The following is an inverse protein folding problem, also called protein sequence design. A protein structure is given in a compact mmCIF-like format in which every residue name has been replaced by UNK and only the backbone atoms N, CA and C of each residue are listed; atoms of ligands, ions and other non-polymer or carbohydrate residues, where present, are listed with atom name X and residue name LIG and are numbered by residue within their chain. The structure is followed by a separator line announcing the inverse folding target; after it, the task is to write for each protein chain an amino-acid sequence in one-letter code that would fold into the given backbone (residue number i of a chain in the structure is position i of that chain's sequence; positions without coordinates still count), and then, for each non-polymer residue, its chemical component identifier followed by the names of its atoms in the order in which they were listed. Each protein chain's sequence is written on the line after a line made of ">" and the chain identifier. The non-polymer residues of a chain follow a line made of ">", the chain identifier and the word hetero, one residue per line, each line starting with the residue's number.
data_IF_022309507506
#
_entry.id   IF_022309507506
#
_cell.length_a   1.000
_cell.length_b   1.000
_cell.length_c   1.000
_cell.angle_alpha   90.00
_cell.angle_beta   90.00
_cell.angle_gamma   90.00
#
_symmetry.space_group_name_H-M   'P 1'
#
loop_
_entity.id
_entity.type
_entity.pdbx_description
1 polymer ?
#
# COMPACT_ATOMS: atom_id res chain seq x y z
N UNK A 1 -23.09 -11.77 -17.00
CA UNK A 1 -23.54 -9.90 -17.84
C UNK A 1 -24.70 -10.81 -18.68
N UNK A 2 -25.53 -10.77 -19.45
CA UNK A 2 -26.57 -10.45 -20.25
C UNK A 2 -26.23 -10.82 -21.59
N UNK A 3 -25.77 -11.78 -22.52
CA UNK A 3 -25.37 -12.15 -23.41
C UNK A 3 -25.84 -11.31 -24.87
N UNK A 4 -27.24 -11.49 -24.56
CA UNK A 4 -27.83 -10.89 -25.66
C UNK A 4 -27.37 -9.46 -26.38
N UNK A 5 -26.58 -8.65 -25.25
CA UNK A 5 -26.36 -6.91 -25.63
C UNK A 5 -24.92 -6.81 -26.48
N UNK A 6 -24.41 -7.92 -26.38
CA UNK A 6 -22.62 -7.81 -26.82
C UNK A 6 -22.62 -9.05 -28.46
N UNK A 7 -23.79 -8.81 -29.26
CA UNK A 7 -23.80 -9.87 -30.56
C UNK A 7 -22.71 -9.48 -30.55
N UNK A 8 -22.42 -8.12 -31.30
CA UNK A 8 -20.89 -7.80 -32.28
C UNK A 8 -19.61 -7.77 -31.85
N UNK A 9 -19.68 -7.98 -30.28
CA UNK A 9 -18.36 -7.98 -29.82
C UNK A 9 -18.29 -9.51 -29.65
N UNK A 10 -17.65 -10.49 -30.57
CA UNK A 10 -17.34 -12.00 -30.13
C UNK A 10 -16.53 -11.96 -28.71
N UNK A 11 -15.38 -11.04 -28.69
CA UNK A 11 -14.76 -11.35 -27.46
C UNK A 11 -15.39 -11.04 -25.98
N UNK A 12 -16.40 -11.01 -26.20
CA UNK A 12 -17.15 -11.12 -24.63
C UNK A 12 -17.88 -11.97 -24.68
N UNK A 13 -17.96 -12.70 -25.47
CA UNK A 13 -19.07 -13.93 -25.49
C UNK A 13 -18.07 -14.90 -25.27
N UNK A 14 -16.49 -15.26 -25.01
CA UNK A 14 -16.36 -16.46 -25.17
C UNK A 14 -15.42 -16.75 -24.60
N UNK A 15 -14.71 -15.44 -23.31
CA UNK A 15 -13.70 -15.33 -22.46
C UNK A 15 -13.58 -14.35 -21.69
N UNK A 16 -13.59 -14.13 -20.48
CA UNK A 16 -13.59 -13.44 -19.19
C UNK A 16 -12.06 -12.96 -18.93
N UNK A 17 -10.88 -13.49 -19.54
CA UNK A 17 -9.72 -13.11 -19.99
C UNK A 17 -8.98 -13.60 -21.42
N UNK A 18 -8.25 -12.37 -21.62
CA UNK A 18 -7.44 -12.08 -22.71
C UNK A 18 -5.93 -12.32 -22.08
N UNK A 19 -4.75 -13.19 -22.81
CA UNK A 19 -3.74 -13.16 -22.97
C UNK A 19 -3.37 -12.61 -23.76
N UNK A 20 -1.91 -11.91 -24.24
CA UNK A 20 -0.80 -11.46 -25.07
C UNK A 20 0.58 -11.90 -24.66
N UNK A 21 1.02 -12.80 -25.18
CA UNK A 21 2.21 -13.00 -25.57
C UNK A 21 2.61 -12.28 -26.80
N UNK A 22 4.08 -11.32 -26.54
CA UNK A 22 4.93 -10.33 -27.25
C UNK A 22 6.42 -10.45 -27.18
N UNK A 23 7.46 -10.00 -27.78
CA UNK A 23 8.65 -10.22 -27.71
C UNK A 23 9.14 -9.05 -27.35
N UNK A 24 8.46 -7.76 -27.49
CA UNK A 24 9.06 -6.48 -27.37
C UNK A 24 7.75 -5.62 -26.86
N UNK A 25 8.12 -4.63 -26.08
CA UNK A 25 7.57 -3.94 -24.84
C UNK A 25 6.51 -2.98 -25.80
N UNK A 26 7.35 -2.48 -26.69
CA UNK A 26 6.50 -1.54 -27.85
C UNK A 26 5.12 -2.43 -28.35
N UNK A 27 5.29 -3.92 -28.81
CA UNK A 27 4.39 -4.79 -29.66
C UNK A 27 3.49 -4.76 -28.74
N UNK A 28 3.63 -4.85 -27.23
CA UNK A 28 2.78 -5.58 -26.25
C UNK A 28 1.52 -4.02 -25.83
N UNK A 29 2.60 -3.00 -26.36
CA UNK A 29 1.81 -1.60 -25.96
C UNK A 29 0.94 -1.06 -26.83
N UNK A 30 0.66 -1.52 -28.31
CA UNK A 30 -0.03 -1.06 -29.70
C UNK A 30 -0.71 -2.23 -29.07
N UNK A 31 -1.07 -3.62 -28.73
CA UNK A 31 -1.86 -4.75 -28.41
C UNK A 31 -2.88 -4.45 -27.43
N UNK A 32 -2.40 -3.90 -26.65
CA UNK A 32 -2.99 -3.43 -25.08
C UNK A 32 -3.47 -1.86 -25.27
N UNK A 33 -3.05 -1.01 -25.90
CA UNK A 33 -3.84 0.13 -26.11
C UNK A 33 -5.39 0.57 -26.35
N UNK A 34 -5.87 -0.29 -26.74
CA UNK A 34 -7.32 -0.11 -26.61
C UNK A 34 -7.94 -0.89 -25.56
N UNK A 35 -7.34 -1.18 -24.87
CA UNK A 35 -7.90 -1.54 -23.18
C UNK A 35 -7.37 -0.50 -22.15
N UNK A 36 -6.29 0.55 -22.25
CA UNK A 36 -5.38 0.63 -21.31
C UNK A 36 -5.78 2.21 -21.34
N UNK A 37 -6.16 2.82 -22.90
CA UNK A 37 -6.31 4.68 -23.17
C UNK A 37 -7.50 4.70 -23.93
N UNK A 38 -8.19 6.47 -23.03
CA UNK A 38 -9.32 6.95 -23.65
C UNK A 38 -8.79 7.66 -24.96
N UNK A 39 -7.74 7.53 -25.38
CA UNK A 39 -7.35 8.47 -26.24
C UNK A 39 -8.04 8.65 -27.62
N UNK A 40 -8.52 9.14 -28.25
CA UNK A 40 -9.62 9.53 -29.56
C UNK A 40 -8.91 9.61 -30.67
N UNK A 41 -7.72 10.12 -30.48
CA UNK A 41 -6.88 10.44 -31.84
C UNK A 41 -5.88 9.34 -32.57
N UNK A 42 -6.29 8.09 -32.14
CA UNK A 42 -5.78 6.96 -33.17
C UNK A 42 -6.62 6.44 -33.91
N UNK A 43 -7.22 6.83 -34.92
CA UNK A 43 -7.68 6.42 -35.84
C UNK A 43 -8.03 5.04 -36.77
N UNK A 44 -6.63 3.60 -35.97
CA UNK A 44 -6.16 2.62 -35.80
C UNK A 44 -7.55 1.75 -35.11
N UNK A 45 -7.92 2.62 -33.68
CA UNK A 45 -8.73 1.65 -33.25
C UNK A 45 -10.75 2.06 -33.13
N UNK A 46 -11.09 1.68 -33.64
CA UNK A 46 -12.55 1.56 -34.04
C UNK A 46 -13.49 1.67 -32.36
N UNK A 47 -12.77 0.61 -31.74
CA UNK A 47 -13.51 0.54 -30.39
C UNK A 47 -12.63 0.55 -29.13
N UNK A 48 -12.60 1.58 -28.36
CA UNK A 48 -12.08 1.36 -26.75
C UNK A 48 -12.80 0.18 -25.57
N UNK A 49 -12.10 -0.73 -25.27
CA UNK A 49 -12.44 -1.41 -24.45
C UNK A 49 -12.33 -1.08 -22.98
N UNK A 50 -11.02 -0.12 -22.56
CA UNK A 50 -10.88 0.27 -21.41
C UNK A 50 -11.80 0.60 -19.70
N UNK A 51 -13.35 0.57 -20.40
CA UNK A 51 -13.92 0.99 -19.48
C UNK A 51 -14.70 -0.19 -18.81
N UNK A 52 -14.31 -1.23 -19.36
CA UNK A 52 -14.92 -2.47 -19.30
C UNK A 52 -13.93 -3.27 -18.50
N UNK A 53 -12.62 -3.17 -18.98
CA UNK A 53 -11.58 -3.74 -18.36
C UNK A 53 -11.18 -3.39 -16.47
N UNK A 54 -11.58 -4.86 -15.68
CA UNK A 54 -11.37 -4.47 -14.28
C UNK A 54 -9.70 -4.57 -13.44
N UNK A 55 -9.27 -4.93 -15.10
CA UNK A 55 -7.57 -5.23 -14.35
C UNK A 55 -6.63 -5.24 -15.13
N UNK A 56 -5.59 -5.16 -15.80
CA UNK A 56 -4.19 -5.68 -16.38
C UNK A 56 -3.03 -6.06 -15.65
N UNK A 57 -3.00 -7.66 -15.82
CA UNK A 57 -1.39 -8.01 -15.62
C UNK A 57 -0.22 -7.98 -16.28
N UNK A 58 0.61 -7.33 -16.20
CA UNK A 58 1.89 -7.31 -16.71
C UNK A 58 2.72 -8.50 -16.49
N UNK A 59 3.58 -9.08 -17.02
CA UNK A 59 4.49 -9.96 -16.74
C UNK A 59 5.72 -9.89 -17.04
N UNK A 60 6.80 -9.07 -16.89
CA UNK A 60 8.07 -8.71 -17.35
C UNK A 60 9.36 -10.19 -16.91
N UNK A 61 9.55 -10.51 -18.14
CA UNK A 61 10.40 -11.77 -18.03
C UNK A 61 11.91 -11.32 -17.54
N UNK A 62 12.80 -12.05 -16.67
CA UNK A 62 14.22 -11.69 -16.74
C UNK A 62 14.43 -10.57 -15.55
N UNK A 63 13.47 -10.04 -14.84
CA UNK A 63 13.33 -9.32 -13.83
C UNK A 63 13.73 -9.81 -12.44
N UNK A 64 14.69 -10.84 -12.07
CA UNK A 64 14.64 -11.81 -11.20
C UNK A 64 15.25 -10.96 -9.85
N UNK A 65 16.46 -9.94 -10.36
CA UNK A 65 16.77 -9.41 -9.13
C UNK A 65 16.03 -8.03 -8.64
N UNK A 66 14.97 -7.91 -9.34
CA UNK A 66 14.11 -6.45 -9.34
C UNK A 66 12.47 -6.82 -8.95
N UNK A 67 11.92 -7.96 -9.25
CA UNK A 67 10.58 -7.81 -9.31
C UNK A 67 10.26 -9.62 -9.13
N UNK A 68 11.20 -9.95 -9.05
CA UNK A 68 11.14 -12.02 -8.82
C UNK A 68 9.46 -11.89 -7.48
N UNK A 69 9.61 -11.57 -6.32
CA UNK A 69 8.96 -11.39 -5.13
C UNK A 69 8.20 -10.26 -4.79
N UNK A 70 8.31 -9.22 -5.93
CA UNK A 70 7.64 -7.72 -6.08
C UNK A 70 6.41 -7.79 -7.00
N UNK A 71 5.62 -7.67 -6.20
CA UNK A 71 4.04 -6.74 -7.34
C UNK A 71 4.07 -5.50 -7.46
N UNK A 72 4.43 -4.91 -8.73
CA UNK A 72 3.71 -3.20 -8.60
C UNK A 72 2.30 -2.93 -8.87
N UNK A 73 1.86 -2.19 -7.94
CA UNK A 73 0.12 -2.15 -8.12
C UNK A 73 -0.21 -0.50 -8.47
N UNK A 74 -0.18 -0.62 -9.98
CA UNK A 74 -0.87 0.93 -10.33
C UNK A 74 -2.36 1.10 -9.96
N UNK A 75 -2.84 1.59 -8.75
CA UNK A 75 -4.28 2.26 -8.84
C UNK A 75 -5.15 3.20 -8.91
N UNK A 76 -5.93 3.11 -9.28
CA UNK A 76 -6.68 4.67 -10.22
C UNK A 76 -6.55 5.72 -9.26
N UNK A 77 -6.34 7.25 -9.65
CA UNK A 77 -5.95 7.95 -8.63
C UNK A 77 -8.13 8.49 -8.27
N UNK A 78 -7.80 9.23 -7.18
CA UNK A 78 -8.90 9.78 -6.59
C UNK A 78 -9.50 10.58 -7.51
N UNK A 79 -11.12 10.58 -7.81
CA UNK A 79 -11.63 11.20 -9.03
C UNK A 79 -11.90 10.87 -10.23
N UNK A 80 -11.99 9.12 -10.31
CA UNK A 80 -12.35 8.48 -11.65
C UNK A 80 -14.27 8.50 -11.25
N UNK A 81 -14.55 8.94 -12.62
CA UNK A 81 -16.27 8.96 -12.86
C UNK A 81 -16.70 7.69 -12.18
N UNK A 82 -15.94 6.16 -12.52
CA UNK A 82 -16.87 5.48 -11.77
C UNK A 82 -16.30 5.10 -10.57
N UNK A 83 -17.28 5.36 -9.25
CA UNK A 83 -17.62 5.09 -8.24
C UNK A 83 -16.52 3.64 -7.92
N UNK A 84 -16.66 2.65 -8.85
CA UNK A 84 -16.56 1.45 -8.48
C UNK A 84 -14.70 1.35 -8.47
N UNK A 85 -14.73 2.30 -9.19
CA UNK A 85 -12.79 2.57 -10.13
C UNK A 85 -12.63 3.50 -8.75
N UNK A 86 -12.89 4.38 -8.13
CA UNK A 86 -12.68 5.59 -7.10
C UNK A 86 -12.54 4.81 -5.68
N UNK A 87 -13.10 3.61 -5.61
CA UNK A 87 -13.12 2.99 -3.96
C UNK A 87 -12.41 2.28 -3.96
N UNK A 88 -11.79 1.28 -5.34
CA UNK A 88 -11.13 0.14 -5.95
C UNK A 88 -9.68 0.00 -4.69
N UNK A 89 -8.64 1.07 -4.61
CA UNK A 89 -7.94 1.63 -4.11
C UNK A 89 -8.05 1.13 -2.92
N UNK A 90 -9.15 1.46 -1.49
CA UNK A 90 -9.09 1.25 -0.28
C UNK A 90 -9.17 -0.03 0.02
N UNK A 91 -9.64 -1.18 -0.92
CA UNK A 91 -9.22 -2.43 -0.87
C UNK A 91 -8.28 -3.39 -0.83
N UNK A 92 -6.92 -2.35 -1.86
CA UNK A 92 -5.57 -3.06 -2.32
C UNK A 92 -5.02 -2.65 -1.07
N UNK A 93 -5.21 -1.28 -0.32
CA UNK A 93 -3.94 -0.63 0.09
C UNK A 93 -3.26 -1.52 1.41
N UNK A 94 -4.47 -1.85 2.29
CA UNK A 94 -4.20 -3.04 3.29
C UNK A 94 -3.46 -4.46 3.29
N UNK A 95 -3.43 -4.54 2.07
CA UNK A 95 -2.99 -5.40 1.80
C UNK A 95 -1.21 -5.29 1.21
N UNK A 96 -1.38 -4.02 0.49
CA UNK A 96 0.16 -3.67 0.68
C UNK A 96 1.33 -3.65 1.45
N UNK A 97 2.47 -4.31 0.84
CA UNK A 97 3.50 -4.08 2.12
C UNK A 97 4.22 -2.85 2.32
N UNK A 98 4.09 -1.98 0.90
CA UNK A 98 4.72 -0.49 1.19
C UNK A 98 3.83 -0.13 -0.06
N UNK A 99 3.83 1.27 0.38
CA UNK A 99 2.83 2.30 -0.57
C UNK A 99 3.42 3.26 -0.98
N UNK A 100 3.79 3.34 -2.38
CA UNK A 100 4.10 5.15 -3.16
C UNK A 100 2.93 5.74 -3.46
N UNK A 101 3.11 6.64 -3.11
CA UNK A 101 2.37 8.11 -3.88
C UNK A 101 3.37 9.17 -4.42
N UNK A 102 2.06 8.74 -5.30
CA UNK A 102 3.44 9.94 -6.77
C UNK A 102 2.47 11.18 -7.08
N UNK A 103 3.07 12.39 -6.93
CA UNK A 103 2.74 13.50 -6.92
C UNK A 103 3.49 14.36 -8.19
N UNK A 104 3.04 15.07 -8.58
CA UNK A 104 4.05 16.81 -9.27
C UNK A 104 4.55 16.93 -8.43
N UNK A 105 6.21 17.55 -8.59
CA UNK A 105 6.79 17.90 -7.48
C UNK A 105 6.16 19.79 -7.30
N UNK A 106 5.37 20.64 -8.21
CA UNK A 106 4.75 21.55 -8.35
C UNK A 106 3.37 21.74 -7.44
N UNK A 107 2.97 19.77 -7.32
CA UNK A 107 1.80 19.84 -6.43
C UNK A 107 2.00 19.29 -5.32
N UNK A 108 2.70 18.62 -4.94
CA UNK A 108 3.69 17.42 -4.39
C UNK A 108 3.14 18.32 -2.32
N UNK A 109 3.37 18.96 -2.21
CA UNK A 109 2.71 20.07 -0.97
C UNK A 109 1.45 20.42 -0.39
N UNK A 110 1.12 21.01 -2.31
CA UNK A 110 -0.57 21.70 -2.21
C UNK A 110 -2.18 21.02 -2.66
N UNK A 111 -1.44 19.87 -3.55
CA UNK A 111 -2.58 19.13 -3.93
C UNK A 111 -3.50 18.32 -2.71
N UNK A 112 -4.77 18.42 -2.31
CA UNK A 112 -5.00 18.18 -1.22
C UNK A 112 -5.72 16.62 -1.64
N UNK A 113 -5.63 16.00 -2.93
CA UNK A 113 -6.19 14.26 -3.05
C UNK A 113 -5.16 13.85 -2.56
N UNK A 114 -3.59 14.11 -2.77
CA UNK A 114 -2.67 13.03 -2.14
C UNK A 114 -2.43 12.90 -1.11
N UNK A 115 -2.68 13.79 -0.10
CA UNK A 115 -2.87 13.90 1.16
C UNK A 115 -3.76 13.54 2.28
N UNK A 116 -4.98 13.22 1.35
CA UNK A 116 -6.36 12.86 1.65
C UNK A 116 -5.92 11.19 1.13
N UNK A 117 -5.51 10.97 0.18
CA UNK A 117 -5.23 9.49 0.54
C UNK A 117 -4.24 8.90 1.36
N UNK A 118 -3.21 9.65 1.81
CA UNK A 118 -2.17 9.05 2.83
C UNK A 118 -3.42 9.47 3.84
N UNK A 119 -3.99 10.14 4.84
CA UNK A 119 -4.77 10.59 5.72
C UNK A 119 -5.71 9.12 5.63
N UNK A 120 -6.29 8.67 4.46
CA UNK A 120 -7.44 7.39 4.42
C UNK A 120 -6.61 6.35 4.68
N UNK A 121 -5.80 5.90 4.02
CA UNK A 121 -4.52 5.09 3.69
C UNK A 121 -4.27 4.59 5.28
N UNK A 122 -3.24 5.72 6.20
CA UNK A 122 -2.76 5.34 6.96
C UNK A 122 -3.64 4.92 8.56
N UNK A 123 -5.08 4.36 8.00
CA UNK A 123 -5.74 3.70 9.12
C UNK A 123 -6.26 2.68 8.46
N UNK A 124 -6.03 2.67 7.47
CA UNK A 124 -6.25 0.64 6.67
C UNK A 124 -4.77 -0.24 6.71
N UNK A 125 -3.42 1.02 6.80
CA UNK A 125 -2.17 0.60 6.43
C UNK A 125 -1.56 1.07 8.49
N UNK A 126 -2.51 0.88 9.66
CA UNK A 126 -2.13 1.69 11.07
C UNK A 126 -1.86 -0.29 11.40
N UNK A 127 -1.93 -0.31 12.91
CA UNK A 127 -1.45 -1.72 13.62
C UNK A 127 -2.74 -2.37 12.75
N UNK A 128 -2.21 -3.77 12.39
CA UNK A 128 -3.01 -4.36 11.29
C UNK A 128 -2.85 -4.84 10.56
N UNK A 129 -2.16 -3.90 9.59
CA UNK A 129 -1.81 -3.97 7.90
C UNK A 129 -0.76 -3.99 7.60
N UNK A 130 -0.92 -4.54 6.71
CA UNK A 130 0.89 -5.47 6.50
C UNK A 130 2.28 -4.36 5.57
N UNK A 131 1.51 -2.79 5.49
CA UNK A 131 2.50 -2.20 5.33
C UNK A 131 3.59 -1.32 6.23
N UNK A 132 4.32 -1.50 5.98
CA UNK A 132 5.94 -1.20 6.94
C UNK A 132 6.36 -0.10 6.12
N UNK A 133 6.35 0.36 5.06
CA UNK A 133 6.68 1.94 4.50
C UNK A 133 6.15 2.43 3.41
N UNK A 134 6.33 3.77 3.96
CA UNK A 134 5.30 4.87 2.27
C UNK A 134 6.24 5.72 2.13
N UNK A 135 6.28 6.09 0.60
CA UNK A 135 7.08 6.55 0.38
C UNK A 135 6.55 7.48 -0.89
N UNK A 136 6.93 8.83 -0.50
CA UNK A 136 6.69 9.85 -1.47
C UNK A 136 6.94 10.32 -2.52
N UNK A 137 6.75 10.49 -3.90
CA UNK A 137 7.19 10.23 -4.95
C UNK A 137 7.10 12.01 -5.14
N UNK A 138 8.04 12.43 -5.43
CA UNK A 138 7.70 13.56 -6.61
C UNK A 138 8.33 13.54 -7.90
N UNK A 139 7.55 13.92 -8.55
CA UNK A 139 7.79 13.19 -10.16
C UNK A 139 7.89 14.82 -11.10
N UNK A 140 8.70 14.59 -12.20
CA UNK A 140 8.55 15.90 -13.40
C UNK A 140 9.51 16.89 -12.56
N UNK A 141 10.58 16.63 -11.98
CA UNK A 141 11.95 17.82 -11.45
C UNK A 141 12.64 17.92 -12.66
N UNK A 142 12.26 17.77 -13.65
CA UNK A 142 12.81 18.42 -14.58
C UNK A 142 11.95 19.72 -15.08
N UNK A 143 10.92 19.74 -15.17
CA UNK A 143 9.94 20.66 -15.48
C UNK A 143 10.51 22.17 -14.43
N UNK A 144 11.05 22.52 -14.94
CA UNK A 144 11.77 24.24 -14.63
C UNK A 144 11.37 25.34 -15.18
N UNK A 145 11.71 26.66 -15.19
CA UNK A 145 10.90 28.09 -15.52
C UNK A 145 12.23 28.25 -17.11
N UNK A 146 12.22 29.12 -17.66
CA UNK A 146 13.12 29.34 -18.47
C UNK A 146 14.02 30.08 -18.19
N UNK A 147 13.29 30.84 -17.01
CA UNK A 147 15.00 31.75 -16.37
C UNK A 147 15.26 30.95 -15.65
N UNK A 148 15.90 29.71 -15.36
CA UNK A 148 16.18 29.11 -14.06
C UNK A 148 17.33 27.74 -15.46
N UNK A 149 16.93 28.13 -16.77
CA UNK A 149 17.81 26.91 -17.39
C UNK A 149 18.96 27.73 -17.11
N UNK A 150 19.67 28.74 -17.67
CA UNK A 150 20.99 28.87 -17.48
C UNK A 150 21.93 27.84 -15.89
N UNK A 151 21.62 28.04 -14.76
CA UNK A 151 21.48 26.90 -13.63
C UNK A 151 20.85 25.57 -13.59
N UNK A 152 20.18 24.74 -14.33
CA UNK A 152 18.96 24.17 -14.06
C UNK A 152 19.65 23.17 -13.36
N UNK A 153 20.69 22.52 -13.15
CA UNK A 153 21.09 21.86 -12.21
C UNK A 153 20.74 21.85 -10.94
N UNK A 154 21.58 22.95 -10.07
CA UNK A 154 21.47 24.30 -9.02
C UNK A 154 20.35 24.20 -8.34
N UNK A 155 19.35 24.91 -9.58
CA UNK A 155 18.06 25.15 -9.41
C UNK A 155 17.74 23.71 -8.93
N UNK A 156 17.27 22.66 -9.81
CA UNK A 156 16.25 21.47 -9.85
C UNK A 156 16.97 20.96 -8.37
N UNK A 157 18.29 20.98 -7.63
CA UNK A 157 19.03 20.09 -6.45
C UNK A 157 18.16 20.50 -5.65
N UNK A 158 18.23 22.32 -5.32
CA UNK A 158 17.74 23.09 -3.99
C UNK A 158 15.86 23.07 -3.79
N UNK A 159 15.25 23.36 -5.58
CA UNK A 159 14.16 22.92 -5.40
C UNK A 159 13.54 21.79 -4.98
N UNK A 160 14.19 20.41 -5.01
CA UNK A 160 14.03 18.99 -4.99
C UNK A 160 13.90 19.30 -3.46
N UNK A 161 15.32 19.15 -2.76
CA UNK A 161 15.65 19.41 -1.02
C UNK A 161 14.66 19.90 -0.02
N UNK A 162 14.55 21.53 -1.25
CA UNK A 162 13.40 21.76 -0.20
C UNK A 162 12.08 21.23 -0.21
N UNK A 163 11.09 21.02 -1.78
CA UNK A 163 10.00 19.93 -1.32
C UNK A 163 10.22 19.17 -0.43
N UNK A 164 11.72 17.98 -0.79
CA UNK A 164 11.51 16.97 0.30
C UNK A 164 11.40 17.22 1.75
N UNK A 165 12.09 18.56 1.85
CA UNK A 165 11.77 19.10 3.53
C UNK A 165 10.19 19.61 3.44
N UNK A 166 9.17 20.23 2.75
CA UNK A 166 8.13 20.40 3.11
C UNK A 166 7.29 19.38 2.92
N UNK A 167 7.38 18.37 2.64
CA UNK A 167 6.89 17.02 2.40
C UNK A 167 6.59 15.94 4.13
N UNK A 168 8.03 15.99 4.26
CA UNK A 168 7.85 15.63 5.43
C UNK A 168 7.58 16.55 6.79
N UNK A 169 7.69 17.92 6.50
CA UNK A 169 7.19 19.16 7.18
C UNK A 169 5.56 18.70 7.73
N UNK A 170 5.11 18.51 6.02
CA UNK A 170 3.60 18.35 6.05
C UNK A 170 3.16 17.15 6.54
N UNK A 171 4.00 15.52 6.71
CA UNK A 171 3.47 14.57 6.80
C UNK A 171 3.83 14.61 8.57
N UNK A 172 5.11 14.56 9.04
CA UNK A 172 4.79 15.47 10.16
C UNK A 172 3.60 15.71 11.47
N UNK A 173 2.93 16.98 10.84
CA UNK A 173 1.86 17.83 11.43
C UNK A 173 0.94 17.12 10.95
N UNK A 174 0.39 15.80 9.98
CA UNK A 174 -0.82 14.80 9.98
C UNK A 174 -1.10 14.00 11.47
N UNK A 175 -2.02 14.60 11.54
CA UNK A 175 -2.87 13.57 12.97
C UNK A 175 -2.71 12.29 12.87
N UNK A 176 -3.51 11.66 11.88
CA UNK A 176 -4.18 10.08 11.83
C UNK A 176 -2.44 9.66 11.76
N UNK A 177 -1.38 9.94 10.87
CA UNK A 177 0.10 9.49 10.78
C UNK A 177 0.70 9.07 12.01
N UNK A 178 0.71 10.63 13.25
CA UNK A 178 0.37 10.54 14.20
C UNK A 178 0.29 9.17 15.41
N UNK A 179 -1.13 9.13 15.32
CA UNK A 179 -1.69 8.07 16.00
C UNK A 179 -1.27 6.47 15.40
N UNK A 180 -0.79 6.41 14.35
CA UNK A 180 -1.13 4.90 14.14
C UNK A 180 0.85 4.83 14.04
N UNK A 181 1.27 5.45 13.81
CA UNK A 181 3.21 5.41 13.81
C UNK A 181 3.98 5.76 14.57
N UNK A 182 4.94 5.21 15.34
CA UNK A 182 5.57 6.22 15.87
C UNK A 182 6.66 6.78 15.02
N UNK A 183 6.38 7.78 15.13
CA UNK A 183 7.36 8.61 13.15
C UNK A 183 9.06 8.59 13.87
N UNK A 184 9.65 6.72 13.77
CA UNK A 184 11.34 7.06 13.05
C UNK A 184 11.17 7.85 11.61
N UNK A 185 11.97 8.63 11.04
CA UNK A 185 12.75 9.12 9.82
C UNK A 185 12.46 7.93 8.78
N UNK A 186 12.67 6.42 9.16
CA UNK A 186 12.56 5.64 8.39
C UNK A 186 11.36 4.95 7.36
N UNK A 187 9.72 5.46 8.54
CA UNK A 187 8.93 4.73 7.54
C UNK A 187 8.38 5.86 6.45
N UNK A 188 8.85 6.69 6.64
CA UNK A 188 8.58 7.64 5.25
C UNK A 188 9.71 8.07 4.38
N UNK A 189 9.53 7.21 3.09
CA UNK A 189 10.80 8.09 2.38
C UNK A 189 10.13 9.26 1.57
N UNK A 190 11.13 10.15 1.01
CA UNK A 190 10.73 11.04 0.10
C UNK A 190 11.41 10.93 -0.98
N UNK A 191 11.09 10.76 -2.50
CA UNK A 191 11.82 10.79 -3.39
C UNK A 191 11.42 11.94 -4.48
N UNK A 192 12.69 12.43 -5.51
CA UNK A 192 12.27 13.40 -6.30
C UNK A 192 13.07 13.00 -7.80
N UNK A 193 12.42 12.36 -8.72
CA UNK A 193 12.58 11.31 -9.97
C UNK A 193 12.43 12.23 -11.01
N UNK A 194 13.06 12.38 -12.25
CA UNK A 194 12.87 12.89 -13.35
C UNK A 194 13.20 11.26 -14.32
N UNK A 195 12.43 10.65 -15.06
CA UNK A 195 12.47 10.21 -16.25
C UNK A 195 13.17 10.49 -17.27
N UNK A 196 12.94 11.70 -17.16
CA UNK A 196 13.58 12.45 -18.60
C UNK A 196 15.00 12.69 -18.48
N UNK A 197 15.46 13.21 -17.35
CA UNK A 197 16.83 13.37 -16.77
C UNK A 197 17.30 11.56 -16.76
N UNK A 198 16.56 10.61 -15.96
CA UNK A 198 17.44 9.71 -16.12
C UNK A 198 17.96 8.74 -17.60
N UNK A 199 17.09 9.24 -18.58
CA UNK A 199 17.32 8.67 -20.14
C UNK A 199 18.24 9.52 -20.66
N UNK A 200 17.80 10.81 -20.25
CA UNK A 200 19.41 11.61 -21.37
C UNK A 200 19.97 12.75 -20.56
N UNK A 201 20.57 12.55 -19.18
CA UNK A 201 21.46 13.42 -18.58
C UNK A 201 21.91 14.80 -19.08
N UNK A 202 20.56 15.59 -19.12
CA UNK A 202 20.72 16.65 -19.22
C UNK A 202 21.23 17.84 -18.59
N UNK A 203 20.43 17.84 -17.54
CA UNK A 203 20.59 18.82 -16.08
C UNK A 203 21.63 17.63 -15.28
N UNK A 204 21.16 16.74 -15.22
CA UNK A 204 21.59 15.86 -13.78
C UNK A 204 21.87 14.14 -14.22
N UNK A 205 22.86 13.97 -13.18
CA UNK A 205 23.29 12.66 -13.33
C UNK A 205 22.19 11.57 -13.07
N UNK A 206 22.39 10.41 -13.53
CA UNK A 206 21.53 9.22 -13.16
C UNK A 206 20.95 9.27 -11.50
N UNK A 207 22.18 9.22 -10.87
CA UNK A 207 22.22 9.14 -9.45
C UNK A 207 21.34 10.22 -8.93
N UNK A 208 21.44 11.45 -9.22
CA UNK A 208 20.81 12.28 -8.76
C UNK A 208 19.49 12.41 -9.26
N UNK A 209 18.62 11.79 -9.92
CA UNK A 209 17.53 11.68 -10.39
C UNK A 209 16.75 10.46 -9.67
N UNK A 210 17.64 10.29 -8.32
CA UNK A 210 16.90 9.60 -7.31
C UNK A 210 16.00 7.81 -8.13
N UNK A 211 15.87 7.92 -9.53
CA UNK A 211 15.46 6.10 -9.65
C UNK A 211 16.35 5.15 -9.29
N UNK A 212 17.12 5.48 -9.60
CA UNK A 212 18.20 4.22 -9.04
C UNK A 212 17.87 4.23 -7.15
N UNK A 213 17.65 4.74 -6.56
CA UNK A 213 17.37 5.01 -4.86
C UNK A 213 16.10 4.06 -5.18
N UNK A 214 14.81 4.19 -6.36
CA UNK A 214 13.93 3.68 -5.83
C UNK A 214 14.04 2.32 -6.58
N UNK A 215 15.09 1.78 -7.75
CA UNK A 215 15.24 0.46 -8.27
C UNK A 215 16.28 -0.64 -7.16
N UNK A 216 17.09 0.37 -5.98
CA UNK A 216 17.72 -0.45 -5.11
C UNK A 216 16.11 -0.58 -3.84
N UNK A 217 15.70 -0.02 -3.51
CA UNK A 217 14.12 -0.27 -2.51
C UNK A 217 13.41 -1.44 -3.62
N UNK A 218 12.96 -1.00 -4.36
CA UNK A 218 12.72 -2.77 -4.82
C UNK A 218 13.26 -3.88 -4.61
N UNK A 219 14.65 -3.96 -5.08
CA UNK A 219 15.79 -4.65 -4.59
C UNK A 219 15.54 -5.48 -3.23
N UNK A 220 15.84 -4.26 -2.56
CA UNK A 220 15.71 -4.48 -1.05
C UNK A 220 14.59 -5.57 -0.84
N UNK A 221 13.58 -5.36 -1.37
CA UNK A 221 12.33 -5.85 -1.06
C UNK A 221 12.34 -7.35 -1.62
N UNK A 222 12.71 -7.49 -2.75
CA UNK A 222 13.11 -8.92 -3.44
C UNK A 222 13.88 -9.28 -2.68
N UNK A 223 15.08 -9.30 -2.61
CA UNK A 223 15.92 -9.78 -1.35
C UNK A 223 15.67 -10.42 0.32
N UNK A 224 14.81 -9.68 0.66
CA UNK A 224 14.34 -9.67 2.02
C UNK A 224 13.96 -11.87 1.92
N UNK A 225 12.71 -11.72 1.12
CA UNK A 225 12.26 -13.01 1.19
C UNK A 225 13.10 -13.96 0.88
N UNK A 226 14.77 -13.77 -0.50
CA UNK A 226 15.29 -14.86 -0.37
C UNK A 226 16.26 -14.90 0.36
N UNK A 227 16.69 -13.61 1.53
CA UNK A 227 17.60 -14.08 2.87
C UNK A 227 16.54 -15.21 3.93
N UNK A 228 15.33 -14.26 4.22
CA UNK A 228 14.76 -15.37 5.35
C UNK A 228 14.50 -17.06 4.68
N UNK A 229 14.57 -17.62 3.34
CA UNK A 229 14.60 -18.61 2.57
C UNK A 229 15.93 -19.26 2.72
N UNK A 230 17.24 -18.24 2.80
CA UNK A 230 18.21 -19.18 3.34
C UNK A 230 18.64 -19.11 4.10
N UNK A 231 17.94 -18.19 4.84
CA UNK A 231 18.27 -18.78 6.55
C UNK A 231 17.62 -20.34 6.56
N UNK A 232 16.22 -20.18 6.17
CA UNK A 232 15.59 -21.51 6.38
C UNK A 232 16.07 -23.12 5.81
N UNK A 233 16.92 -22.41 4.72
CA UNK A 233 17.19 -23.60 4.03
C UNK A 233 18.89 -23.98 4.76
N UNK A 234 19.27 -22.93 5.36
CA UNK A 234 21.27 -23.22 5.97
C UNK A 234 20.49 -23.64 7.49
N UNK A 235 19.69 -23.71 8.27
CA UNK A 235 19.37 -24.24 9.16
C UNK A 235 18.75 -25.78 8.63
N UNK A 236 18.10 -25.92 8.20
CA UNK A 236 17.64 -26.83 7.68
C UNK A 236 18.90 -28.08 7.07
N UNK A 237 19.23 -27.30 6.40
CA UNK A 237 20.79 -28.46 5.86
C UNK A 237 21.36 -28.40 7.02
N UNK A 238 21.65 -27.53 7.85
CA UNK A 238 23.01 -27.98 9.29
C UNK A 238 21.75 -29.09 10.27
N UNK A 239 20.59 -28.94 9.97
CA UNK A 239 19.55 -30.40 10.66
C UNK A 239 19.64 -31.60 10.16
N UNK A 240 19.79 -31.56 8.63
CA UNK A 240 19.98 -32.63 7.80
C UNK A 240 21.32 -33.14 8.05
N UNK A 241 22.62 -32.51 8.13
CA UNK A 241 23.61 -32.98 8.05
C UNK A 241 23.79 -33.71 9.67
N UNK A 242 23.44 -33.49 10.67
CA UNK A 242 23.25 -33.60 12.04
C UNK A 242 22.33 -34.99 11.55
N UNK A 243 21.08 -35.09 11.34
CA UNK A 243 20.49 -36.31 11.22
C UNK A 243 21.04 -37.40 10.45
N UNK A 244 21.65 -36.89 9.54
CA UNK A 244 22.70 -38.02 8.50
C UNK A 244 24.01 -38.64 9.12
N UNK A 245 24.33 -37.65 10.19
CA UNK A 245 25.47 -37.99 11.33
C UNK A 245 25.43 -38.79 12.23
N UNK A 246 24.01 -39.10 12.65
CA UNK A 246 23.36 -39.80 13.50
C UNK A 246 23.83 -41.59 13.07
N UNK A 247 23.87 -41.88 11.62
CA UNK A 247 24.18 -42.96 10.75
C UNK A 247 25.61 -43.32 10.96
N UNK A 248 26.56 -42.92 11.60
CA UNK A 248 28.28 -43.20 11.91
C UNK A 248 28.50 -43.62 13.08
N UNK A 249 29.00 -44.50 13.24
CA UNK A 249 29.95 -45.42 14.12
C UNK A 249 30.71 -44.57 15.39
N UNK A 250 30.40 -43.44 16.06
CA UNK A 250 31.09 -42.70 16.89
C UNK A 250 29.59 -42.08 17.43
N UNK A 251 29.57 -42.83 18.57
CA UNK A 251 28.27 -42.90 19.20
C UNK A 251 28.44 -41.79 20.37
N UNK A 252 29.06 -41.97 21.47
CA UNK A 252 29.37 -40.81 22.70
C UNK A 252 28.70 -39.82 22.94
N UNK A 253 30.15 -39.08 21.94
CA UNK A 253 30.12 -37.48 21.98
C UNK A 253 28.82 -36.87 21.02
N UNK A 254 28.44 -37.52 19.94
CA UNK A 254 27.54 -37.20 19.34
C UNK A 254 26.17 -37.42 19.90
N UNK A 255 25.91 -38.00 20.39
CA UNK A 255 24.63 -38.08 21.18
C UNK A 255 24.27 -37.28 22.14
N UNK A 256 25.26 -36.69 22.99
CA UNK A 256 25.43 -35.64 23.67
C UNK A 256 25.09 -34.17 23.39
N UNK A 257 26.05 -34.27 22.18
CA UNK A 257 25.75 -32.87 21.10
C UNK A 257 24.49 -33.03 20.81
N UNK A 258 23.78 -33.83 20.47
CA UNK A 258 22.04 -34.07 19.65
C UNK A 258 21.37 -33.80 20.93
N UNK A 259 21.62 -34.09 22.27
CA UNK A 259 20.66 -33.93 22.78
C UNK A 259 20.58 -32.71 23.63
N UNK A 260 22.02 -31.64 23.58
CA UNK A 260 21.92 -30.21 23.87
C UNK A 260 21.30 -28.96 23.22
N UNK A 261 21.15 -29.86 21.83
CA UNK A 261 20.52 -29.02 20.63
C UNK A 261 19.26 -29.24 20.68
N UNK A 262 18.86 -30.61 20.99
CA UNK A 262 17.15 -30.96 21.12
C UNK A 262 16.10 -30.19 22.11
N UNK A 263 17.57 -30.24 23.85
CA UNK A 263 17.15 -29.51 24.67
C UNK A 263 17.03 -27.93 24.53
N UNK A 264 17.83 -27.46 23.80
CA UNK A 264 17.75 -25.93 23.57
C UNK A 264 16.68 -25.47 22.20
N UNK A 265 16.48 -26.21 21.52
CA UNK A 265 15.64 -26.03 20.32
C UNK A 265 14.47 -26.05 21.37
N UNK A 266 14.10 -26.95 21.87
CA UNK A 266 12.64 -27.50 22.94
C UNK A 266 12.55 -26.23 23.73
N UNK A 267 13.96 -25.87 24.33
CA UNK A 267 13.56 -23.96 25.18
C UNK A 267 13.62 -23.02 24.25
N UNK A 268 14.46 -23.09 23.11
CA UNK A 268 13.43 -21.91 22.19
C UNK A 268 12.54 -21.84 22.22
N UNK A 269 11.74 -23.08 21.11
CA UNK A 269 10.34 -22.90 20.69
C UNK A 269 9.41 -23.01 21.91
N UNK A 270 9.70 -23.32 23.14
CA UNK A 270 8.65 -23.24 24.45
C UNK A 270 8.79 -21.47 24.85
N UNK A 271 10.02 -20.79 24.48
CA UNK A 271 10.36 -19.43 24.95
C UNK A 271 9.37 -18.71 23.72
N UNK A 272 9.42 -19.07 22.41
CA UNK A 272 8.73 -18.61 21.12
C UNK A 272 7.09 -19.16 21.55
N UNK A 273 6.65 -19.55 21.94
CA UNK A 273 5.22 -20.24 22.60
C UNK A 273 4.46 -19.29 23.64
N UNK A 274 5.73 -19.77 24.92
CA UNK A 274 5.27 -18.41 25.71
C UNK A 274 5.04 -16.79 25.15
N UNK A 275 6.11 -16.49 24.45
CA UNK A 275 5.55 -14.77 23.88
C UNK A 275 4.61 -14.88 23.21
N UNK A 276 4.30 -15.89 22.45
CA UNK A 276 2.96 -15.97 21.22
C UNK A 276 1.66 -16.16 21.91
N UNK A 277 1.61 -16.85 23.36
CA UNK A 277 0.75 -16.94 24.48
C UNK A 277 0.49 -15.62 25.07
N UNK A 278 1.33 -15.07 25.97
CA UNK A 278 1.50 -13.92 26.13
C UNK A 278 0.84 -12.68 25.20
N UNK A 279 1.13 -12.64 24.15
CA UNK A 279 0.50 -11.54 23.14
C UNK A 279 -0.55 -11.89 22.88
N UNK A 280 -0.96 -13.33 22.55
CA UNK A 280 -2.54 -13.84 22.69
C UNK A 280 -3.33 -13.07 23.27
N UNK A 281 -2.90 -13.42 24.67
CA UNK A 281 -4.29 -13.20 25.76
C UNK A 281 -4.12 -11.68 26.13
N UNK A 282 -2.71 -10.85 25.55
CA UNK A 282 -2.96 -9.37 25.39
C UNK A 282 -3.94 -8.56 24.71
N UNK A 283 -3.87 -9.53 23.45
CA UNK A 283 -5.06 -9.19 22.87
C UNK A 283 -6.67 -9.39 22.83
N UNK A 284 -6.59 -10.73 23.30
CA UNK A 284 -7.63 -10.95 23.79
C UNK A 284 -8.54 -10.42 24.77
N UNK A 285 -7.71 -9.99 25.61
CA UNK A 285 -8.18 -8.93 26.62
C UNK A 285 -8.50 -7.61 26.13
N UNK A 286 -7.56 -7.34 25.92
CA UNK A 286 -7.79 -5.72 24.56
C UNK A 286 -9.14 -5.86 23.63
N UNK A 287 -9.68 -7.01 23.23
CA UNK A 287 -10.70 -7.21 22.23
C UNK A 287 -11.76 -7.47 23.13
N UNK A 288 -11.78 -8.10 24.04
CA UNK A 288 -12.85 -8.42 24.60
C UNK A 288 -13.15 -7.02 25.60
N UNK A 289 -12.37 -5.94 26.15
CA UNK A 289 -12.51 -4.88 26.97
C UNK A 289 -13.13 -4.11 25.75
N UNK A 290 -12.74 -3.82 24.04
CA UNK A 290 -13.14 -2.85 23.29
C UNK A 290 -14.42 -3.90 22.95
N UNK A 291 -15.09 -4.70 22.66
CA UNK A 291 -16.47 -5.22 22.48
C UNK A 291 -17.30 -4.66 23.56
N UNK A 292 -16.78 -4.96 25.04
CA UNK A 292 -17.58 -4.24 25.64
C UNK A 292 -17.88 -2.68 25.49
N UNK A 293 -16.59 -2.11 25.70
CA UNK A 293 -16.89 -0.31 25.61
C UNK A 293 -17.67 -0.18 24.32
N UNK A 294 -17.53 -0.97 23.37
CA UNK A 294 -18.81 -0.45 22.01
C UNK A 294 -20.02 -0.85 22.34
N UNK A 295 -20.28 -1.98 22.99
CA UNK A 295 -21.50 -2.08 23.59
C UNK A 295 -22.46 -1.12 24.36
N UNK A 296 -21.64 -0.50 25.55
CA UNK A 296 -21.73 0.27 26.68
C UNK A 296 -21.91 1.64 25.72
N UNK A 297 -21.16 2.14 24.52
CA UNK A 297 -20.89 3.45 23.87
C UNK A 297 -21.91 3.62 22.45
N UNK A 298 -22.51 2.28 22.19
CA UNK A 298 -22.61 2.28 20.45
C UNK A 298 -23.95 2.81 20.52
N UNK A 299 -24.85 3.33 21.41
CA UNK A 299 -26.29 4.14 21.10
C UNK A 299 -25.61 5.92 21.50
N UNK A 300 -25.05 6.11 21.82
CA UNK A 300 -24.03 7.28 22.18
C UNK A 300 -23.76 7.74 21.04
N UNK A 301 -22.47 6.45 20.50
CA UNK A 301 -21.84 6.85 19.23
C UNK A 301 -23.26 6.75 17.88
N UNK A 302 -23.74 6.47 18.37
CA UNK A 302 -24.88 5.98 16.60
C UNK A 302 -25.69 7.66 16.86
N UNK A 303 -25.98 8.22 18.17
CA UNK A 303 -26.88 9.48 18.21
C UNK A 303 -26.18 10.52 17.97
N UNK A 304 -24.63 10.23 18.14
CA UNK A 304 -23.73 11.97 17.34
C UNK A 304 -23.60 11.47 16.12
N UNK A 305 -23.71 10.63 15.48
CA UNK A 305 -23.82 10.69 13.87
C UNK A 305 -24.69 10.85 13.45
N UNK A 306 -26.05 10.53 13.50
CA UNK A 306 -27.34 10.57 12.83
C UNK A 306 -27.74 11.90 13.46
N UNK A 307 -27.40 12.36 14.94
CA UNK A 307 -28.14 13.49 15.40
C UNK A 307 -27.59 14.53 15.67
N UNK A 308 -26.35 14.99 15.39
CA UNK A 308 -25.39 15.77 15.83
C UNK A 308 -26.00 17.30 16.52
N UNK A 309 -27.14 17.62 16.04
CA UNK A 309 -27.66 19.07 16.64
C UNK A 309 -29.05 18.96 17.16
N UNK A 310 -29.28 17.47 17.45
CA UNK A 310 -30.52 17.64 18.37
C UNK A 310 -32.04 17.70 17.25
N UNK A 311 -31.92 18.32 15.62
CA UNK A 311 -32.73 18.65 15.05
C UNK A 311 -33.72 17.51 14.82
N UNK A 312 -34.43 17.25 15.30
CA UNK A 312 -35.95 16.42 15.00
C UNK A 312 -36.47 16.51 13.49
N UNK A 313 -35.85 15.65 12.87
CA UNK A 313 -36.41 15.30 11.45
C UNK A 313 -35.49 15.78 10.13
N UNK A 314 -34.48 15.76 10.46
CA UNK A 314 -32.95 15.88 9.45
C UNK A 314 -32.10 14.15 9.48
N UNK A 315 -32.13 13.95 10.52
CA UNK A 315 -31.63 12.36 10.41
C UNK A 315 -31.63 11.10 9.54
N UNK A 316 -33.14 10.88 9.35
CA UNK A 316 -33.80 9.99 8.38
C UNK A 316 -33.01 10.22 7.15
N UNK A 317 -32.89 11.06 6.37
CA UNK A 317 -32.06 10.97 5.80
C UNK A 317 -30.90 10.50 5.22
N UNK A 318 -29.89 11.08 6.44
CA UNK A 318 -28.74 10.20 6.76
C UNK A 318 -28.46 8.99 7.30
N UNK A 319 -29.36 8.41 7.58
CA UNK A 319 -29.75 7.26 8.27
C UNK A 319 -30.00 6.48 6.74
N UNK A 320 -30.73 6.56 5.84
CA UNK A 320 -31.21 6.15 4.42
C UNK A 320 -29.85 6.18 3.85
N UNK A 321 -29.11 7.02 4.09
CA UNK A 321 -27.96 7.41 2.89
C UNK A 321 -27.08 6.25 3.53
N UNK A 322 -26.50 6.32 5.05
CA UNK A 322 -25.57 5.49 5.89
C UNK A 322 -26.02 3.85 5.55
N UNK A 323 -27.67 3.50 5.24
CA UNK A 323 -28.05 2.23 5.32
C UNK A 323 -27.84 1.47 3.89
N UNK A 324 -28.03 2.61 2.94
CA UNK A 324 -27.66 2.72 1.48
C UNK A 324 -26.17 2.26 1.15
N UNK A 325 -25.07 2.67 1.54
CA UNK A 325 -24.17 2.86 1.22
C UNK A 325 -22.93 1.99 2.25
N UNK A 326 -23.35 0.83 3.12
CA UNK A 326 -22.60 0.15 3.84
C UNK A 326 -22.07 1.35 5.17
N UNK A 327 -22.65 2.14 5.91
CA UNK A 327 -21.85 2.81 6.88
C UNK A 327 -21.70 4.13 6.81
N UNK A 328 -21.45 4.43 5.54
CA UNK A 328 -20.68 5.79 4.78
C UNK A 328 -21.51 6.78 4.11
N UNK A 329 -21.47 7.77 4.76
CA UNK A 329 -22.02 9.26 4.18
C UNK A 329 -21.56 10.53 3.59
N UNK A 330 -21.71 10.86 2.41
CA UNK A 330 -20.77 11.92 1.80
C UNK A 330 -21.96 12.85 1.53
N UNK A 331 -21.74 14.28 1.98
CA UNK A 331 -23.32 14.79 1.98
C UNK A 331 -22.60 15.74 0.57
N UNK A 332 -23.52 16.15 0.13
CA UNK A 332 -23.27 16.86 -1.50
C UNK A 332 -23.06 18.07 -1.35
N UNK A 333 -22.56 18.65 -1.61
CA UNK A 333 -22.67 20.58 -1.49
C UNK A 333 -21.50 20.90 -2.12
N UNK A 334 -21.54 22.52 -2.86
CA UNK A 334 -20.32 23.14 -2.98
C UNK A 334 -19.30 24.01 -2.40
N UNK A 335 -19.30 23.26 -0.98
CA UNK A 335 -18.68 23.58 -0.08
C UNK A 335 -17.54 22.19 0.09
N UNK A 336 -16.56 22.12 -0.39
CA UNK A 336 -15.58 20.95 -0.15
C UNK A 336 -15.16 20.58 1.14
N UNK A 337 -15.77 21.13 2.16
CA UNK A 337 -15.17 21.10 3.54
C UNK A 337 -16.11 19.87 4.33
N UNK A 338 -17.19 19.71 4.06
CA UNK A 338 -17.87 18.63 5.01
C UNK A 338 -17.21 17.13 4.92
N UNK A 339 -16.78 17.16 5.80
CA UNK A 339 -16.23 16.08 5.82
C UNK A 339 -17.44 14.43 5.80
N UNK A 340 -16.46 13.03 5.76
CA UNK A 340 -17.13 11.97 4.97
C UNK A 340 -17.98 11.71 6.36
N UNK A 341 -19.01 11.28 6.61
CA UNK A 341 -19.48 10.66 7.75
C UNK A 341 -19.03 9.22 7.69
N UNK A 342 -18.47 8.53 8.55
CA UNK A 342 -18.57 7.10 8.65
C UNK A 342 -18.80 6.30 9.99
N UNK A 343 -19.93 5.93 9.70
CA UNK A 343 -20.34 5.06 10.98
C UNK A 343 -19.18 4.25 11.76
N UNK A 344 -18.93 3.28 10.40
CA UNK A 344 -18.51 1.99 10.91
C UNK A 344 -17.09 2.61 11.65
N UNK A 345 -16.37 3.46 11.30
CA UNK A 345 -15.08 3.73 11.70
C UNK A 345 -15.18 4.12 13.22
N UNK A 346 -16.69 5.02 13.70
CA UNK A 346 -17.22 5.73 14.65
C UNK A 346 -17.15 4.24 15.94
N UNK A 347 -18.07 3.20 15.50
CA UNK A 347 -18.46 2.33 16.34
C UNK A 347 -16.59 1.52 16.41
N UNK A 348 -16.01 1.34 15.37
CA UNK A 348 -14.67 0.68 15.35
C UNK A 348 -14.09 1.40 16.22
N UNK A 349 -13.43 2.43 16.46
CA UNK A 349 -12.65 3.51 17.23
C UNK A 349 -12.53 2.89 18.65
N UNK A 350 -13.78 2.42 19.37
CA UNK A 350 -13.17 1.84 21.30
C UNK A 350 -12.34 0.24 20.51
N UNK A 351 -12.55 -0.08 19.67
CA UNK A 351 -11.88 -1.60 19.43
C UNK A 351 -10.58 -1.10 19.11
N UNK A 352 -10.11 -0.26 18.27
CA UNK A 352 -8.71 0.23 17.70
C UNK A 352 -8.11 1.05 18.68
N UNK A 353 -8.47 1.74 19.11
CA UNK A 353 -7.73 2.56 20.43
C UNK A 353 -7.37 1.31 21.60
N UNK A 354 -7.71 0.57 22.12
CA UNK A 354 -7.50 -0.56 22.76
C UNK A 354 -6.09 -1.34 22.40
N UNK A 355 -6.35 -2.34 20.68
CA UNK A 355 -5.49 -2.64 20.44
C UNK A 355 -4.10 -2.40 19.90
N UNK A 356 -4.16 -1.09 19.34
CA UNK A 356 -3.40 -0.29 18.72
C UNK A 356 -2.06 0.07 19.78
N UNK A 357 -2.13 0.17 20.83
CA UNK A 357 -1.19 0.42 21.92
C UNK A 357 -0.55 -0.94 22.41
N UNK A 358 -1.27 -1.56 22.36
CA UNK A 358 -1.14 -3.48 22.62
C UNK A 358 0.21 -3.77 21.70
N UNK A 359 -0.83 -3.78 20.32
CA UNK A 359 0.46 -3.78 19.08
C UNK A 359 1.48 -3.27 19.24
N UNK A 360 1.83 -2.10 19.27
CA UNK A 360 2.78 -1.51 19.13
C UNK A 360 3.91 -1.66 20.18
N UNK A 361 3.36 -2.62 21.03
CA UNK A 361 4.50 -2.99 22.39
C UNK A 361 5.05 -4.74 21.62
N UNK A 362 3.91 -5.26 21.08
CA UNK A 362 4.55 -6.77 21.07
C UNK A 362 5.41 -6.59 19.11
N UNK A 363 4.34 -5.69 18.25
CA UNK A 363 5.22 -5.27 16.62
C UNK A 363 5.80 -4.00 16.87
N UNK A 364 6.87 -3.49 17.40
CA UNK A 364 7.32 -2.46 17.41
C UNK A 364 7.73 -1.88 15.87
#
# INVERSE_FOLDING_TARGET
>A
MDRTHFREIPEFRLSVKKIFLCDTAEELSEKITCYTRSDTQSDTFKRQYWPLVKCITIKVPNSKDLLEHVVLVDLPGNGDSNKSRDEMWKSFVGNCSAVWIVSDIARATSEKESWEILDSTVSLIGPGGECRSISFICTKTDDIEENQKADAHTCILRRNETTKKQVRDKFTKQKEVKKHFSVGNDFLKVFTVSSKEYQKEKHLQQEETEIPKLMEFLRNLNDRRTKTSEYVSEAYGILSLIQGAKSSDMTDNKEEVCQVLEQRLKEKIKSIGQSMDDAYKAFERCLSKGVQQSEESCEKIMNKVIAPRGKKGSGYQLVKSLCKNGGVHKPKGKRERRREINLNESLATCMRSLIDEEFKKHFP
#
